data_IF_069699086030
#
_entry.id   IF_069699086030
#
_cell.length_a   1.000
_cell.length_b   1.000
_cell.length_c   1.000
_cell.angle_alpha   90.00
_cell.angle_beta   90.00
_cell.angle_gamma   90.00
#
_symmetry.space_group_name_H-M   'P 1'
#
loop_
_entity.id
_entity.type
_entity.pdbx_description
1 polymer ?
#
# COMPACT_ATOMS: atom_id res chain seq x y z
N UNK A 1 -17.01 -7.10 -30.94
CA UNK A 1 -17.21 -7.55 -30.02
C UNK A 1 -16.53 -8.53 -28.88
N UNK A 2 -15.14 -9.41 -29.62
CA UNK A 2 -14.34 -10.48 -29.45
C UNK A 2 -13.19 -9.75 -28.49
N UNK A 3 -12.73 -8.74 -29.48
CA UNK A 3 -11.13 -7.60 -29.31
C UNK A 3 -11.68 -6.85 -28.13
N UNK A 4 -12.83 -6.70 -27.47
CA UNK A 4 -13.14 -5.65 -26.51
C UNK A 4 -12.49 -6.80 -24.98
N UNK A 5 -13.03 -7.81 -25.02
CA UNK A 5 -12.84 -8.69 -24.26
C UNK A 5 -11.75 -8.91 -23.60
N UNK A 6 -10.55 -9.19 -24.77
CA UNK A 6 -9.23 -9.32 -24.60
C UNK A 6 -8.66 -7.81 -23.98
N UNK A 7 -8.86 -7.03 -24.96
CA UNK A 7 -8.35 -5.88 -24.57
C UNK A 7 -8.43 -5.34 -22.87
N UNK A 8 -10.00 -5.46 -22.32
CA UNK A 8 -10.11 -4.96 -21.07
C UNK A 8 -9.55 -6.23 -19.84
N UNK A 9 -9.13 -7.18 -20.44
CA UNK A 9 -8.53 -7.86 -19.43
C UNK A 9 -6.89 -7.87 -19.44
N UNK A 10 -6.30 -7.21 -20.84
CA UNK A 10 -5.06 -6.55 -21.18
C UNK A 10 -4.95 -5.60 -20.10
N UNK A 11 -6.00 -4.57 -19.78
CA UNK A 11 -5.86 -3.20 -19.12
C UNK A 11 -5.78 -3.61 -17.74
N UNK A 12 -7.15 -4.71 -17.10
CA UNK A 12 -7.19 -4.76 -15.58
C UNK A 12 -5.86 -5.76 -15.35
N UNK A 13 -5.27 -6.51 -15.82
CA UNK A 13 -3.67 -7.17 -15.46
C UNK A 13 -3.24 -5.66 -15.57
N UNK A 14 -2.92 -4.92 -16.17
CA UNK A 14 -1.54 -3.90 -15.86
C UNK A 14 -2.28 -2.82 -14.71
N UNK A 15 -3.46 -2.52 -14.42
CA UNK A 15 -3.93 -2.19 -13.61
C UNK A 15 -3.37 -2.59 -12.13
N UNK A 16 -3.88 -3.95 -12.17
CA UNK A 16 -3.49 -4.98 -10.66
C UNK A 16 -1.96 -4.85 -10.36
N UNK A 17 -1.42 -5.30 -11.58
CA UNK A 17 0.11 -5.06 -11.23
C UNK A 17 0.21 -3.43 -10.84
N UNK A 18 -0.20 -2.53 -11.06
CA UNK A 18 -0.28 -1.34 -10.99
C UNK A 18 -0.39 -0.65 -9.12
N UNK A 19 -1.55 -1.15 -8.93
CA UNK A 19 -2.05 -1.30 -7.84
C UNK A 19 -1.08 -1.98 -6.85
N UNK A 20 -0.72 -3.49 -7.38
CA UNK A 20 0.20 -4.07 -5.81
C UNK A 20 1.46 -3.36 -5.76
N UNK A 21 2.37 -2.96 -7.30
CA UNK A 21 3.44 -2.15 -6.94
C UNK A 21 3.74 -0.96 -5.75
N UNK A 22 2.69 -0.20 -6.20
CA UNK A 22 1.56 0.59 -5.41
C UNK A 22 1.50 0.60 -3.94
N UNK A 23 0.94 -0.60 -3.49
CA UNK A 23 0.84 -1.15 -1.79
C UNK A 23 2.49 -1.54 -1.83
N UNK A 24 3.46 -2.44 -2.71
CA UNK A 24 4.88 -2.50 -1.77
C UNK A 24 5.53 -1.14 -1.85
N UNK A 25 5.73 -0.34 -2.57
CA UNK A 25 6.53 0.94 -2.44
C UNK A 25 5.62 1.72 -0.84
N UNK A 26 4.26 1.60 -0.46
CA UNK A 26 3.97 2.51 0.50
C UNK A 26 4.36 1.11 1.76
N UNK A 27 4.69 -0.20 1.77
CA UNK A 27 4.97 -0.99 2.63
C UNK A 27 6.34 -0.90 3.29
N UNK A 28 7.14 -0.68 1.76
CA UNK A 28 8.27 -0.21 2.06
C UNK A 28 8.75 0.92 2.64
N UNK A 29 7.98 1.94 2.77
CA UNK A 29 8.28 3.20 3.31
C UNK A 29 7.69 3.45 4.60
N UNK A 30 6.56 2.50 4.67
CA UNK A 30 6.14 2.40 6.43
C UNK A 30 6.90 1.61 6.89
N UNK A 31 7.77 0.70 6.89
CA UNK A 31 9.07 -0.02 7.36
C UNK A 31 9.88 0.73 7.47
N UNK A 32 10.43 2.04 6.70
CA UNK A 32 11.29 2.49 7.18
C UNK A 32 10.98 3.66 8.29
N UNK A 33 9.75 4.18 8.05
CA UNK A 33 9.41 5.31 9.09
C UNK A 33 9.56 4.28 10.62
N UNK A 34 8.76 3.02 10.48
CA UNK A 34 9.03 2.53 11.21
C UNK A 34 10.93 2.27 12.44
N UNK A 35 11.36 2.01 11.10
CA UNK A 35 12.80 2.05 11.80
C UNK A 35 13.70 3.02 12.14
N UNK A 36 13.27 4.32 11.70
CA UNK A 36 13.04 5.63 11.89
C UNK A 36 12.70 6.12 13.24
N UNK A 37 11.49 5.62 13.61
CA UNK A 37 10.77 5.82 14.71
C UNK A 37 11.41 5.14 16.17
N UNK A 38 11.87 3.80 15.82
CA UNK A 38 13.06 2.97 16.65
C UNK A 38 14.05 3.52 17.00
N UNK A 39 14.88 4.20 16.29
CA UNK A 39 16.12 4.45 15.97
C UNK A 39 15.70 5.88 17.42
N UNK A 40 14.73 6.91 16.49
CA UNK A 40 14.36 7.93 17.61
C UNK A 40 14.29 7.82 18.98
N UNK A 41 13.70 6.70 18.97
CA UNK A 41 13.23 6.22 21.00
C UNK A 41 14.10 5.54 21.62
N UNK A 42 15.35 4.98 20.83
CA UNK A 42 16.66 4.69 21.40
C UNK A 42 17.78 5.57 21.65
N UNK A 43 17.54 7.12 20.73
CA UNK A 43 18.27 8.08 20.72
C UNK A 43 17.78 8.96 21.92
N UNK A 44 16.62 8.73 22.46
CA UNK A 44 15.97 10.14 23.53
C UNK A 44 14.82 9.04 23.93
N UNK A 45 14.91 8.29 24.97
CA UNK A 45 14.10 7.46 26.17
C UNK A 45 13.16 8.71 26.63
N UNK A 46 11.82 7.62 26.34
CA UNK A 46 10.61 8.88 26.74
C UNK A 46 10.45 8.82 28.42
N UNK A 47 11.11 8.13 29.35
CA UNK A 47 11.46 7.74 30.48
C UNK A 47 12.16 9.26 30.99
N UNK A 48 13.53 9.98 30.43
CA UNK A 48 14.66 10.38 30.65
C UNK A 48 13.85 12.00 30.99
N UNK A 49 13.15 12.32 30.57
CA UNK A 49 13.15 13.92 30.19
C UNK A 49 12.09 14.50 31.44
N UNK A 50 13.00 14.64 32.27
CA UNK A 50 12.24 15.37 33.43
C UNK A 50 12.44 16.94 33.45
N UNK A 51 11.33 17.31 32.55
CA UNK A 51 11.51 18.73 32.35
C UNK A 51 11.55 19.60 33.42
N UNK A 52 11.64 19.69 34.51
CA UNK A 52 11.49 20.54 35.91
C UNK A 52 13.53 20.77 36.19
N UNK A 53 14.57 20.01 35.74
CA UNK A 53 15.98 20.05 36.04
C UNK A 53 16.26 21.61 35.16
N UNK A 54 16.38 22.77 35.56
CA UNK A 54 17.56 23.57 35.05
C UNK A 54 18.81 23.93 35.81
N UNK A 55 19.80 23.19 34.85
CA UNK A 55 20.94 23.31 34.52
C UNK A 55 21.45 23.81 33.44
N UNK A 56 22.52 24.84 32.85
CA UNK A 56 22.90 25.19 31.85
C UNK A 56 23.22 24.27 30.38
N UNK A 57 23.05 22.91 30.94
CA UNK A 57 23.48 22.10 30.17
C UNK A 57 22.09 20.99 29.78
N UNK A 58 20.87 21.18 30.23
CA UNK A 58 20.10 20.62 30.10
C UNK A 58 18.84 21.55 29.54
N UNK A 59 18.89 22.62 29.23
CA UNK A 59 17.93 23.43 28.28
C UNK A 59 18.62 23.13 26.38
N UNK A 60 19.68 22.71 26.21
CA UNK A 60 20.19 21.97 25.35
C UNK A 60 19.90 20.45 24.80
N UNK A 61 19.60 19.61 25.68
CA UNK A 61 18.95 18.20 25.99
C UNK A 61 17.22 18.72 25.88
N UNK A 62 17.06 18.99 26.54
CA UNK A 62 15.23 19.25 26.57
C UNK A 62 14.60 19.72 25.08
N UNK A 63 15.92 20.83 24.64
CA UNK A 63 15.67 21.20 23.34
C UNK A 63 15.48 20.15 22.05
N UNK A 64 16.55 19.59 22.02
CA UNK A 64 16.59 18.03 21.47
C UNK A 64 15.17 17.12 21.46
N UNK A 65 15.21 16.83 23.17
CA UNK A 65 14.40 15.95 23.54
C UNK A 65 12.93 16.45 22.47
N UNK A 66 12.72 17.86 22.93
CA UNK A 66 11.48 17.93 22.53
C UNK A 66 11.30 17.83 21.13
N UNK A 67 12.47 18.13 20.15
CA UNK A 67 12.42 18.19 18.51
C UNK A 67 12.26 16.45 18.31
N UNK A 68 12.29 15.31 19.05
CA UNK A 68 12.53 14.29 18.88
C UNK A 68 11.42 13.76 19.00
N UNK A 69 10.58 14.44 20.08
CA UNK A 69 9.02 13.58 20.81
C UNK A 69 8.17 14.71 19.22
N UNK A 70 8.54 16.00 18.63
CA UNK A 70 7.90 16.48 17.57
C UNK A 70 8.10 15.63 16.19
N UNK A 71 9.44 15.02 15.86
CA UNK A 71 9.78 13.90 15.17
C UNK A 71 8.78 12.87 15.19
N UNK A 72 8.72 12.27 16.47
CA UNK A 72 8.47 11.08 16.28
C UNK A 72 6.70 11.17 16.31
N UNK A 73 6.09 12.12 16.80
CA UNK A 73 4.83 12.48 16.46
C UNK A 73 4.30 12.65 14.95
N UNK A 74 5.27 13.48 14.12
CA UNK A 74 4.77 13.27 12.65
C UNK A 74 5.28 12.23 12.31
N UNK A 75 5.84 11.59 12.12
CA UNK A 75 6.24 9.74 11.75
C UNK A 75 5.37 8.87 11.63
N UNK A 76 4.84 9.18 13.30
CA UNK A 76 3.53 8.28 13.92
C UNK A 76 2.39 8.96 13.11
N UNK A 77 1.92 10.13 11.85
CA UNK A 77 1.05 11.10 11.61
C UNK A 77 1.21 10.25 9.78
N UNK A 78 2.57 10.24 9.47
CA UNK A 78 2.70 9.19 8.34
C UNK A 78 2.63 7.89 8.07
N UNK A 79 2.97 7.23 9.01
CA UNK A 79 1.97 5.99 9.22
C UNK A 79 1.37 6.22 9.08
N UNK A 80 0.20 6.25 9.93
CA UNK A 80 -1.43 6.17 9.50
C UNK A 80 -1.86 6.68 8.60
N UNK A 81 -1.49 7.66 7.83
CA UNK A 81 -1.33 7.84 6.54
C UNK A 81 -1.51 6.93 5.23
N UNK A 82 -0.50 6.44 5.48
CA UNK A 82 0.25 5.61 4.89
C UNK A 82 -1.02 4.52 5.11
N UNK A 83 -0.98 3.80 5.97
CA UNK A 83 -1.63 2.42 5.80
C UNK A 83 -3.39 2.91 5.83
N UNK A 84 -4.15 4.18 6.07
CA UNK A 84 -5.23 4.20 4.90
C UNK A 84 -5.26 4.55 3.88
N UNK A 85 -4.21 5.23 3.18
CA UNK A 85 -4.00 4.93 1.67
C UNK A 85 -3.87 3.53 1.03
N UNK A 86 -2.92 2.94 1.93
CA UNK A 86 -2.83 0.87 1.47
C UNK A 86 -4.04 0.35 1.69
N UNK A 87 -5.08 0.50 2.52
CA UNK A 87 -6.10 0.14 3.04
C UNK A 87 -7.06 0.64 1.49
N UNK A 88 -6.94 1.69 1.40
CA UNK A 88 -7.71 2.32 0.05
C UNK A 88 -7.53 1.18 -1.02
N UNK A 89 -6.23 1.46 -1.47
CA UNK A 89 -6.03 1.32 -2.37
C UNK A 89 -5.56 -0.90 -2.67
N UNK A 90 -5.94 -1.23 -1.51
CA UNK A 90 -6.13 -2.33 -1.26
C UNK A 90 -7.39 -3.48 -1.47
N UNK A 91 -8.74 -2.32 -1.01
CA UNK A 91 -9.74 -1.86 -1.97
C UNK A 91 -10.36 -1.83 -3.05
N UNK A 92 -9.16 -1.17 -3.67
CA UNK A 92 -9.29 -1.15 -5.50
C UNK A 92 -8.56 -2.03 -6.42
N UNK A 93 -7.84 -2.50 -5.29
CA UNK A 93 -7.15 -3.62 -6.02
C UNK A 93 -7.55 -4.87 -5.91
N UNK A 94 -8.83 -5.13 -4.75
CA UNK A 94 -9.69 -6.16 -4.93
C UNK A 94 -10.48 -6.12 -6.16
N UNK A 95 -11.09 -5.09 -6.60
CA UNK A 95 -12.17 -4.53 -7.26
C UNK A 95 -11.61 -5.11 -8.64
N UNK A 96 -10.55 -4.68 -8.96
CA UNK A 96 -10.10 -4.97 -10.28
C UNK A 96 -9.89 -6.35 -10.39
N UNK A 97 -9.47 -7.27 -9.10
CA UNK A 97 -9.46 -8.83 -9.94
C UNK A 97 -10.43 -9.52 -9.53
N UNK A 98 -11.69 -9.12 -9.09
CA UNK A 98 -13.16 -9.77 -9.28
C UNK A 98 -13.63 -9.20 -10.92
N UNK A 99 -12.99 -8.31 -11.15
CA UNK A 99 -13.39 -7.51 -12.75
C UNK A 99 -12.61 -8.81 -13.33
N UNK A 100 -11.26 -8.59 -13.40
CA UNK A 100 -10.75 -9.32 -14.09
C UNK A 100 -11.08 -10.90 -14.00
N UNK A 101 -11.61 -11.59 -13.31
CA UNK A 101 -12.29 -13.39 -12.72
C UNK A 101 -13.20 -12.85 -13.90
N UNK A 102 -13.93 -11.97 -13.71
CA UNK A 102 -15.56 -11.65 -14.56
C UNK A 102 -15.35 -11.64 -15.99
N UNK A 103 -14.27 -10.97 -16.65
CA UNK A 103 -14.04 -11.16 -17.84
C UNK A 103 -12.86 -12.41 -18.14
N UNK A 104 -12.36 -12.69 -17.41
CA UNK A 104 -11.91 -14.43 -18.23
C UNK A 104 -12.60 -15.26 -17.86
N UNK A 105 -14.17 -15.56 -17.43
CA UNK A 105 -14.81 -16.40 -17.20
C UNK A 105 -15.60 -16.01 -18.62
N UNK A 106 -16.00 -14.96 -18.89
CA UNK A 106 -17.03 -14.38 -20.21
C UNK A 106 -16.11 -15.11 -21.48
N UNK A 107 -14.57 -14.58 -21.71
CA UNK A 107 -13.86 -15.08 -22.31
C UNK A 107 -13.92 -16.48 -22.64
N UNK A 108 -13.85 -17.31 -21.40
CA UNK A 108 -13.74 -18.91 -21.48
C UNK A 108 -15.11 -19.23 -22.07
N UNK A 109 -16.39 -19.11 -21.20
CA UNK A 109 -17.88 -19.48 -22.62
C UNK A 109 -17.68 -19.24 -23.49
N UNK A 110 -16.91 -17.96 -24.52
CA UNK A 110 -17.68 -17.66 -25.28
C UNK A 110 -16.34 -18.74 -26.16
N UNK A 111 -14.97 -19.11 -25.86
CA UNK A 111 -14.05 -19.85 -26.46
C UNK A 111 -14.63 -21.55 -26.71
N UNK A 112 -15.62 -21.48 -25.48
CA UNK A 112 -16.12 -23.10 -25.37
C UNK A 112 -17.69 -23.04 -26.65
N UNK A 113 -18.49 -21.82 -26.83
CA UNK A 113 -19.11 -21.71 -27.43
C UNK A 113 -18.82 -21.90 -29.31
N UNK A 114 -17.79 -20.94 -29.47
CA UNK A 114 -17.35 -20.88 -30.93
C UNK A 114 -16.56 -22.43 -30.69
N UNK A 115 -16.04 -23.22 -29.97
CA UNK A 115 -15.30 -24.29 -30.06
C UNK A 115 -16.02 -25.62 -30.74
N UNK A 116 -17.87 -25.51 -29.62
CA UNK A 116 -18.78 -26.58 -29.64
C UNK A 116 -19.31 -25.87 -31.65
N UNK A 117 -19.79 -24.54 -31.89
CA UNK A 117 -20.15 -24.45 -33.21
C UNK A 117 -19.31 -24.58 -34.47
N UNK A 118 -17.82 -24.82 -34.17
CA UNK A 118 -16.93 -25.38 -35.03
C UNK A 118 -17.17 -27.17 -34.99
N UNK A 119 -17.01 -28.08 -34.11
CA UNK A 119 -17.07 -29.33 -34.11
C UNK A 119 -18.77 -29.60 -34.97
N UNK A 120 -19.90 -29.22 -34.35
CA UNK A 120 -21.13 -28.94 -34.88
C UNK A 120 -21.15 -28.79 -36.39
N UNK A 121 -20.44 -27.54 -36.96
CA UNK A 121 -20.77 -27.72 -38.52
C UNK A 121 -19.53 -28.62 -39.13
N UNK A 122 -18.88 -29.25 -38.69
CA UNK A 122 -17.58 -30.03 -39.34
C UNK A 122 -18.30 -31.82 -39.05
N UNK A 123 -19.00 -31.66 -38.46
CA UNK A 123 -19.80 -33.48 -38.55
C UNK A 123 -20.70 -33.21 -38.96
#
# INVERSE_FOLDING_TARGET
MAQMSDKQIQRTRFRVGELQKRIAVLEATREDLERQIRKLSESVPEEAVDATEQREGYVAYGSYAQSVIVRKSNLRRSLDDIVSQTTDIAVELRDELDALDSYERIRARRLAQQAESRQARAG
#
